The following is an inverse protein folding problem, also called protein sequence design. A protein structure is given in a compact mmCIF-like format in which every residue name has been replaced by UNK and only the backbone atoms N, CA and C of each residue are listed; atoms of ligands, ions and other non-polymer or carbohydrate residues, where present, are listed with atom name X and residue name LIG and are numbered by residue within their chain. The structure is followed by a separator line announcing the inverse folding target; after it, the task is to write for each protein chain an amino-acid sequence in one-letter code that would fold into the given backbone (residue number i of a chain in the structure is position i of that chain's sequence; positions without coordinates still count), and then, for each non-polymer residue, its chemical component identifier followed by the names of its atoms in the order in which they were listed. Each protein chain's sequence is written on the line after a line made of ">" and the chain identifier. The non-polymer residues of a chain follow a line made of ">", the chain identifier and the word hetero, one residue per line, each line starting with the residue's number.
data_IF_192502146125
#
_entry.id   IF_192502146125
#
_cell.length_a   1.000
_cell.length_b   1.000
_cell.length_c   1.000
_cell.angle_alpha   90.00
_cell.angle_beta   90.00
_cell.angle_gamma   90.00
#
_symmetry.space_group_name_H-M   'P 1'
#
loop_
_entity.id
_entity.type
_entity.pdbx_description
1 polymer ?
#
# COMPACT_ATOMS: atom_id res chain seq x y z
N UNK A 1 13.85 -5.24 -17.22
CA UNK A 1 13.77 -4.30 -16.59
C UNK A 1 12.30 -3.55 -16.55
N UNK A 2 11.70 -3.15 -18.08
CA UNK A 2 10.59 -2.27 -18.43
C UNK A 2 9.29 -2.64 -18.19
N UNK A 3 9.33 -4.58 -17.98
CA UNK A 3 8.13 -4.66 -18.14
C UNK A 3 7.29 -4.76 -17.03
N UNK A 4 7.85 -4.09 -15.78
CA UNK A 4 6.96 -3.68 -14.51
C UNK A 4 6.64 -2.99 -14.65
N UNK A 5 7.38 -1.73 -14.94
CA UNK A 5 7.04 -0.29 -15.17
C UNK A 5 5.93 -0.11 -16.42
N UNK A 6 5.52 -1.01 -17.97
CA UNK A 6 4.64 -0.80 -18.41
C UNK A 6 3.35 -1.67 -17.60
N UNK A 7 3.42 -2.62 -16.66
CA UNK A 7 2.21 -3.26 -16.19
C UNK A 7 1.61 -2.23 -14.81
N UNK A 8 2.64 -0.98 -14.01
CA UNK A 8 1.96 -0.12 -13.85
C UNK A 8 0.95 0.88 -14.70
N UNK A 9 2.07 1.44 -15.38
CA UNK A 9 1.02 2.32 -16.41
C UNK A 9 -0.20 1.46 -17.02
N UNK A 10 -0.19 0.40 -17.09
CA UNK A 10 -1.35 -0.58 -17.59
C UNK A 10 -2.51 -0.60 -16.75
N UNK A 11 -2.27 -0.69 -15.59
CA UNK A 11 -2.78 -0.59 -14.12
C UNK A 11 -3.85 0.98 -13.77
N UNK A 12 -2.25 1.56 -14.10
CA UNK A 12 -2.76 2.50 -13.50
C UNK A 12 -3.92 3.60 -14.23
N UNK A 13 -3.99 3.19 -15.95
CA UNK A 13 -4.69 3.30 -17.02
C UNK A 13 -5.79 2.91 -16.65
N UNK A 14 -6.06 1.83 -17.04
CA UNK A 14 -7.33 0.58 -16.00
C UNK A 14 -7.83 1.24 -15.36
N UNK A 15 -7.34 1.61 -13.69
CA UNK A 15 -8.10 1.99 -12.61
C UNK A 15 -8.61 3.11 -12.70
N UNK A 16 -8.20 4.35 -13.58
CA UNK A 16 -8.66 5.47 -13.56
C UNK A 16 -9.55 5.67 -15.00
N UNK A 17 -9.82 4.66 -15.73
CA UNK A 17 -10.74 4.44 -16.31
C UNK A 17 -12.14 4.28 -15.21
N UNK A 18 -11.52 2.88 -15.10
CA UNK A 18 -12.75 2.43 -13.70
C UNK A 18 -13.60 3.05 -12.83
N UNK A 19 -12.77 3.50 -12.14
CA UNK A 19 -13.05 4.40 -11.17
C UNK A 19 -13.46 5.76 -11.69
N UNK A 20 -13.05 6.42 -12.78
CA UNK A 20 -13.66 7.81 -13.23
C UNK A 20 -13.14 8.32 -12.45
N UNK A 21 -11.02 8.68 -12.01
CA UNK A 21 -10.32 9.16 -11.50
C UNK A 21 -10.37 10.48 -11.96
N UNK A 22 -10.86 11.67 -11.27
CA UNK A 22 -10.22 12.83 -12.07
C UNK A 22 -8.70 13.17 -12.17
N UNK A 23 -8.41 13.65 -14.02
CA UNK A 23 -6.93 13.75 -14.33
C UNK A 23 -6.07 14.46 -13.30
N UNK A 24 -6.29 15.06 -12.34
CA UNK A 24 -5.09 15.80 -11.88
C UNK A 24 -4.99 15.04 -10.59
N UNK A 25 -5.47 13.39 -10.41
CA UNK A 25 -5.27 12.46 -9.30
C UNK A 25 -4.39 11.60 -9.93
N UNK A 26 -4.46 11.29 -11.22
CA UNK A 26 -3.71 10.04 -11.76
C UNK A 26 -2.33 10.53 -11.42
N UNK A 27 -1.50 11.56 -11.91
CA UNK A 27 -0.30 11.43 -11.60
C UNK A 27 0.15 10.57 -9.76
N UNK A 28 -0.58 11.41 -8.78
CA UNK A 28 -0.57 10.54 -7.32
C UNK A 28 -0.77 9.28 -7.04
N UNK A 29 -1.86 8.66 -8.11
CA UNK A 29 -2.02 7.24 -8.30
C UNK A 29 -0.92 6.87 -8.64
N UNK A 30 -0.63 6.67 -9.79
CA UNK A 30 1.06 6.24 -10.26
C UNK A 30 2.35 6.34 -9.94
N UNK A 31 2.58 7.63 -8.98
CA UNK A 31 3.45 7.62 -8.00
C UNK A 31 3.25 6.73 -6.82
N UNK A 32 1.68 6.18 -6.52
CA UNK A 32 1.81 5.45 -5.31
C UNK A 32 1.93 4.23 -5.78
N UNK A 33 1.40 3.61 -7.15
CA UNK A 33 1.41 2.62 -7.51
C UNK A 33 3.13 1.79 -8.14
N UNK A 34 3.46 2.83 -8.39
CA UNK A 34 5.48 2.65 -8.89
C UNK A 34 6.05 2.39 -7.48
N UNK A 35 5.64 3.38 -6.48
CA UNK A 35 6.48 3.65 -5.08
C UNK A 35 5.72 2.18 -4.68
N UNK A 36 4.83 1.39 -4.13
CA UNK A 36 4.57 0.33 -3.73
C UNK A 36 5.08 -0.66 -4.67
N UNK A 37 5.14 -0.86 -5.72
CA UNK A 37 5.50 -1.91 -6.75
C UNK A 37 7.20 -1.91 -6.14
N UNK A 38 7.88 -0.59 -6.35
CA UNK A 38 9.40 -0.58 -5.85
C UNK A 38 9.51 -1.57 -4.44
N UNK A 39 8.95 -0.83 -3.64
CA UNK A 39 9.19 -1.21 -1.96
C UNK A 39 8.72 -2.99 -2.20
N UNK A 40 7.85 -3.78 -3.08
CA UNK A 40 7.21 -4.95 -2.84
C UNK A 40 9.01 -5.68 -3.54
N UNK A 41 9.13 -5.10 -4.53
CA UNK A 41 10.11 -5.86 -4.77
C UNK A 41 11.65 -6.27 -4.22
N UNK A 42 11.66 -4.38 -3.57
CA UNK A 42 12.83 -4.97 -2.59
C UNK A 42 12.84 -5.55 -1.36
N UNK A 43 11.21 -5.70 -1.04
CA UNK A 43 10.73 -6.47 0.24
C UNK A 43 11.31 -7.82 -0.06
N UNK A 44 10.78 -8.28 -1.70
CA UNK A 44 10.96 -9.74 -2.02
C UNK A 44 12.39 -10.22 -2.03
N UNK A 45 13.13 -9.47 -2.60
CA UNK A 45 14.83 -9.57 -2.55
C UNK A 45 15.27 -9.80 -1.40
N UNK A 46 14.70 -8.90 -0.15
CA UNK A 46 15.74 -8.37 0.79
C UNK A 46 15.19 -9.68 1.98
N UNK A 47 14.05 -10.07 2.08
CA UNK A 47 13.19 -11.40 2.69
C UNK A 47 13.72 -12.80 2.00
N UNK A 48 14.05 -12.80 0.73
CA UNK A 48 14.56 -13.66 -0.17
C UNK A 48 12.57 -14.89 -0.39
N UNK A 49 11.70 -14.08 -0.17
CA UNK A 49 10.43 -14.77 -0.11
C UNK A 49 9.50 -13.63 -0.80
N UNK A 50 8.30 -14.29 -0.71
CA UNK A 50 7.15 -13.22 -1.62
C UNK A 50 6.44 -12.57 -0.54
N UNK A 51 5.93 -13.21 0.69
CA UNK A 51 5.60 -12.63 1.78
C UNK A 51 6.28 -11.44 2.24
N UNK A 52 7.68 -10.82 2.27
CA UNK A 52 8.22 -9.79 2.37
C UNK A 52 7.92 -9.02 1.50
N UNK A 53 7.31 -8.80 0.11
CA UNK A 53 6.87 -8.15 -0.68
C UNK A 53 5.80 -7.69 -0.17
N UNK A 54 4.68 -8.13 0.23
CA UNK A 54 3.46 -8.06 0.86
C UNK A 54 3.81 -7.38 2.22
N UNK A 55 4.40 -7.42 3.07
CA UNK A 55 4.41 -6.61 4.38
C UNK A 55 5.25 -5.34 3.65
N UNK A 56 6.16 -4.96 3.18
CA UNK A 56 7.13 -3.56 2.67
C UNK A 56 5.98 -3.11 1.39
N UNK A 57 5.10 -3.74 0.87
CA UNK A 57 4.35 -3.10 0.21
C UNK A 57 3.10 -2.51 0.66
N UNK A 58 2.76 -3.18 1.51
CA UNK A 58 1.54 -2.95 2.11
C UNK A 58 1.89 -1.96 3.60
N UNK A 59 2.75 -1.87 4.12
CA UNK A 59 3.20 -0.85 4.85
C UNK A 59 3.45 0.87 4.02
N UNK A 60 4.36 0.83 2.65
CA UNK A 60 4.48 1.74 1.80
C UNK A 60 3.39 2.45 1.36
N UNK A 61 2.55 1.40 1.06
CA UNK A 61 0.75 1.96 0.63
C UNK A 61 -0.25 2.93 1.40
N UNK A 62 0.25 1.98 2.80
CA UNK A 62 -0.93 2.16 4.29
C UNK A 62 -0.31 3.54 4.19
N UNK A 63 1.34 3.80 4.90
CA UNK A 63 2.13 4.67 5.20
C UNK A 63 2.13 6.13 4.26
N UNK A 64 2.04 6.31 2.98
CA UNK A 64 1.84 6.96 1.50
C UNK A 64 0.60 7.64 1.59
N UNK A 65 -0.36 6.76 1.38
CA UNK A 65 -1.54 7.29 1.46
C UNK A 65 -1.76 7.97 2.43
N UNK A 66 -1.79 7.64 3.58
CA UNK A 66 -2.02 8.61 4.85
C UNK A 66 -1.10 9.81 4.88
N UNK A 67 0.45 9.77 4.56
CA UNK A 67 0.73 11.20 4.46
C UNK A 67 0.89 12.09 3.27
N UNK A 68 0.25 11.46 2.23
CA UNK A 68 -0.36 12.31 1.10
C UNK A 68 -1.56 12.95 2.10
N UNK A 69 -2.48 12.54 2.14
CA UNK A 69 -3.43 13.04 2.81
C UNK A 69 -2.90 14.04 3.78
N UNK A 70 -2.43 14.04 4.87
CA UNK A 70 -2.02 15.06 5.66
C UNK A 70 -1.41 16.26 5.25
N UNK A 71 -0.95 16.12 3.96
CA UNK A 71 -0.39 17.27 3.65
C UNK A 71 -1.04 17.78 2.18
N UNK A 72 -1.91 16.82 1.82
CA UNK A 72 -3.51 17.91 0.66
C UNK A 72 -4.55 16.85 1.00
N UNK A 73 -5.23 17.48 1.94
CA UNK A 73 -6.73 17.37 2.35
C UNK A 73 -7.65 17.13 1.50
N UNK A 74 -7.52 17.37 0.47
CA UNK A 74 -8.37 17.32 -1.41
C UNK A 74 -8.07 15.88 -1.83
N UNK A 75 -7.09 15.36 -1.50
CA UNK A 75 -6.84 14.01 -1.71
C UNK A 75 -7.06 13.00 -0.56
N UNK A 76 -8.17 12.23 -1.26
CA UNK A 76 -9.14 11.18 -0.27
C UNK A 76 -8.01 9.93 -0.20
N UNK A 77 -7.77 9.97 1.33
CA UNK A 77 -6.69 8.68 1.38
C UNK A 77 -7.07 7.30 0.36
N UNK A 78 -8.36 7.22 0.60
CA UNK A 78 -9.15 5.78 -0.13
C UNK A 78 -8.78 5.53 -1.62
N UNK A 79 -8.95 6.70 -2.11
CA UNK A 79 -8.45 6.89 -4.00
C UNK A 79 -6.91 6.39 -3.92
N UNK A 80 -5.93 6.83 -3.37
CA UNK A 80 -4.78 6.61 -3.50
C UNK A 80 -4.53 5.03 -3.16
N UNK A 81 -4.98 4.59 -1.71
CA UNK A 81 -4.97 3.46 -1.32
C UNK A 81 -5.72 2.32 -1.80
N UNK A 82 -6.55 2.05 -2.46
CA UNK A 82 -7.46 1.32 -2.93
C UNK A 82 -6.20 0.43 -4.21
N UNK A 83 -5.95 1.49 -5.57
CA UNK A 83 -5.24 0.85 -6.66
C UNK A 83 -3.85 0.22 -5.83
N UNK A 84 -3.46 0.45 -4.62
CA UNK A 84 -2.25 -0.05 -4.42
C UNK A 84 -2.52 -0.93 -3.79
N UNK A 85 -3.66 -0.90 -2.60
CA UNK A 85 -4.21 -2.14 -2.05
C UNK A 85 -4.60 -3.84 -3.49
N UNK A 86 -4.85 -3.50 -4.55
CA UNK A 86 -5.41 -4.31 -5.52
C UNK A 86 -3.85 -4.74 -6.42
N UNK A 87 -2.45 -4.27 -6.18
CA UNK A 87 -1.42 -4.45 -6.73
C UNK A 87 -0.79 -5.41 -5.85
N UNK A 88 -1.15 -5.51 -4.57
CA UNK A 88 -1.04 -6.24 -3.32
C UNK A 88 -1.41 -7.63 -3.69
N UNK A 89 -2.94 -7.41 -3.66
CA UNK A 89 -3.90 -8.97 -3.34
C UNK A 89 -3.91 -9.68 -4.54
N UNK A 90 -3.05 -11.42 -4.04
CA UNK A 90 -2.45 -12.32 -4.88
C UNK A 90 -3.56 -12.98 -5.24
N UNK A 91 -4.23 -12.64 -6.38
CA UNK A 91 -5.24 -12.87 -6.67
C UNK A 91 -4.99 -14.01 -7.70
N UNK A 92 -4.24 -14.29 -8.82
CA UNK A 92 -3.48 -14.92 -9.55
C UNK A 92 -2.90 -16.31 -9.04
N UNK A 93 -2.12 -15.67 -7.65
CA UNK A 93 -1.84 -17.08 -7.07
C UNK A 93 -2.88 -17.78 -6.26
N UNK A 94 -4.07 -17.20 -5.30
CA UNK A 94 -5.24 -17.92 -4.98
C UNK A 94 -5.71 -18.52 -5.74
N UNK A 95 -5.80 -17.97 -7.66
CA UNK A 95 -6.48 -18.89 -8.63
C UNK A 95 -5.96 -19.90 -9.14
N UNK A 96 -4.37 -19.64 -9.01
CA UNK A 96 -3.60 -21.02 -9.18
C UNK A 96 -3.38 -22.04 -7.72
N UNK A 97 -3.66 -21.44 -6.67
CA UNK A 97 -3.41 -22.33 -5.56
C UNK A 97 -4.71 -23.25 -6.04
N UNK A 98 -6.43 -22.44 -6.13
CA UNK A 98 -7.36 -23.02 -6.45
C UNK A 98 -7.74 -24.55 -7.45
N UNK A 99 -6.52 -24.06 -8.44
CA UNK A 99 -6.74 -24.91 -9.56
C UNK A 99 -6.21 -25.98 -9.29
N UNK A 100 -5.17 -25.55 -8.69
CA UNK A 100 -3.98 -27.33 -8.18
C UNK A 100 -4.89 -27.62 -7.35
N UNK A 101 -5.38 -27.03 -6.34
CA UNK A 101 -6.26 -28.06 -5.70
C UNK A 101 -7.30 -29.03 -6.16
N UNK A 102 -8.28 -28.49 -6.73
CA UNK A 102 -8.95 -29.26 -7.90
C UNK A 102 -8.31 -30.12 -8.82
N UNK A 103 -6.82 -29.68 -9.06
CA UNK A 103 -6.54 -30.86 -9.89
C UNK A 103 -5.58 -32.07 -9.18
N UNK A 104 -5.72 -32.05 -7.57
CA UNK A 104 -5.42 -32.96 -6.53
C UNK A 104 -3.47 -33.17 -6.86
N UNK A 105 -3.33 -31.97 -6.73
CA UNK A 105 -1.38 -31.75 -6.89
C UNK A 105 -0.84 -31.89 -6.00
N UNK A 106 -0.05 -32.78 -5.17
CA UNK A 106 1.32 -32.44 -4.10
C UNK A 106 1.51 -31.01 -3.60
N UNK A 107 1.56 -30.28 -4.79
CA UNK A 107 1.93 -29.32 -4.58
C UNK A 107 1.37 -28.05 -4.05
N UNK A 108 0.00 -28.18 -4.00
CA UNK A 108 -1.64 -27.34 -3.83
C UNK A 108 -0.93 -26.89 -2.14
N UNK A 109 -0.47 -27.86 -1.31
CA UNK A 109 -0.30 -27.44 0.37
C UNK A 109 0.73 -26.53 0.85
N UNK A 110 1.52 -26.49 -0.10
CA UNK A 110 2.80 -25.76 -0.14
C UNK A 110 2.56 -24.07 -0.56
N UNK A 111 1.73 -23.97 -1.49
CA UNK A 111 1.11 -23.27 -2.27
C UNK A 111 -0.45 -22.06 -1.54
N UNK A 112 -0.75 -22.83 -1.01
CA UNK A 112 -1.53 -22.48 0.30
C UNK A 112 -1.15 -21.98 1.67
N UNK A 113 -0.32 -22.36 2.21
CA UNK A 113 0.85 -22.05 2.75
C UNK A 113 1.73 -20.45 2.35
N UNK A 114 1.49 -20.54 1.50
CA UNK A 114 2.57 -19.37 0.81
C UNK A 114 1.46 -18.19 0.88
N UNK A 115 0.45 -18.43 -0.11
CA UNK A 115 -0.99 -17.29 -0.19
C UNK A 115 -1.15 -16.96 1.60
N UNK A 116 -1.05 -18.53 2.52
CA UNK A 116 -1.49 -17.63 3.50
C UNK A 116 -0.74 -16.69 4.30
N UNK A 117 0.69 -16.88 4.59
CA UNK A 117 1.59 -16.33 4.48
C UNK A 117 1.90 -15.30 3.94
N UNK A 118 1.49 -14.69 2.87
CA UNK A 118 1.04 -13.30 1.89
C UNK A 118 0.30 -12.55 2.33
N UNK A 119 -1.03 -13.38 2.70
CA UNK A 119 -2.06 -12.51 3.06
C UNK A 119 -1.83 -11.58 4.67
N UNK A 120 -1.06 -12.43 5.87
CA UNK A 120 -0.66 -12.26 6.64
C UNK A 120 0.23 -11.33 7.00
N UNK A 121 1.43 -11.19 6.25
CA UNK A 121 2.33 -10.27 5.75
C UNK A 121 1.51 -9.06 4.94
N UNK A 122 0.95 -8.83 4.30
CA UNK A 122 -0.11 -7.60 3.70
C UNK A 122 -0.83 -7.17 5.27
N UNK A 123 -1.49 -7.99 5.77
CA UNK A 123 -2.42 -7.40 7.21
C UNK A 123 -1.21 -7.06 8.13
N UNK A 124 -0.07 -7.17 8.62
CA UNK A 124 0.65 -6.65 9.58
C UNK A 124 1.17 -5.68 8.80
N UNK A 125 1.90 -5.63 7.46
CA UNK A 125 1.99 -4.17 6.83
C UNK A 125 1.45 -2.77 6.88
N UNK A 126 0.18 -3.40 6.52
CA UNK A 126 -1.15 -2.48 6.52
C UNK A 126 -0.97 -1.99 8.08
N UNK A 127 -1.27 -2.73 9.55
CA UNK A 127 -1.13 -1.81 10.81
C UNK A 127 0.27 -1.21 10.99
N UNK A 128 1.07 -1.98 10.70
CA UNK A 128 2.78 -0.79 10.64
C UNK A 128 2.46 0.41 10.12
N UNK A 129 2.34 0.54 8.59
CA UNK A 129 2.05 1.77 8.24
C UNK A 129 1.24 2.25 8.46
N UNK A 130 -0.17 2.10 9.08
CA UNK A 130 -1.13 2.86 9.42
C UNK A 130 -0.82 3.28 10.95
N UNK A 131 -0.61 2.64 11.83
CA UNK A 131 0.68 3.36 13.15
C UNK A 131 1.47 4.40 12.67
N UNK A 132 2.41 3.73 12.46
CA UNK A 132 3.54 4.77 11.85
C UNK A 132 2.86 5.61 11.08
N UNK A 133 2.47 6.09 10.62
CA UNK A 133 0.91 7.18 10.00
C UNK A 133 0.64 8.11 11.06
N UNK A 134 -0.05 7.38 12.06
CA UNK A 134 -0.42 8.06 12.95
C UNK A 134 0.47 8.81 13.97
N UNK A 135 1.37 7.90 14.37
CA UNK A 135 2.55 8.77 15.32
C UNK A 135 3.09 9.94 14.62
N UNK A 136 3.35 9.92 13.48
CA UNK A 136 3.79 11.20 12.71
C UNK A 136 2.69 12.74 13.15
N UNK A 137 1.23 11.90 12.42
CA UNK A 137 0.15 13.12 12.96
C UNK A 137 0.63 13.55 13.90
N UNK A 138 1.37 12.80 15.46
CA UNK A 138 0.36 12.87 16.29
C UNK A 138 1.66 14.20 16.97
N UNK A 139 2.94 13.59 16.37
CA UNK A 139 4.02 14.46 16.31
C UNK A 139 3.87 15.67 15.29
N UNK A 140 3.42 15.78 14.66
CA UNK A 140 3.19 17.29 13.75
C UNK A 140 2.39 18.13 14.84
N UNK A 141 1.24 17.69 15.20
CA UNK A 141 0.57 18.00 16.06
C UNK A 141 1.16 18.75 17.74
N UNK A 142 1.81 18.11 18.06
CA UNK A 142 2.43 18.74 19.28
C UNK A 142 3.69 19.94 18.73
N UNK A 143 3.74 19.67 17.73
CA UNK A 143 4.93 21.03 16.85
C UNK A 143 4.40 22.11 17.33
N UNK A 144 3.00 22.27 16.36
CA UNK A 144 2.03 23.34 16.32
C UNK A 144 1.38 23.81 17.33
N UNK A 145 1.64 23.40 18.70
CA UNK A 145 1.11 23.43 19.96
C UNK A 145 2.02 24.16 20.85
N UNK A 146 3.17 24.83 20.23
CA UNK A 146 4.19 25.63 20.89
C UNK A 146 3.39 26.49 21.43
N UNK A 147 3.66 27.27 22.32
CA UNK A 147 2.69 27.99 23.93
C UNK A 147 2.82 29.01 23.40
N UNK A 148 2.27 30.35 22.62
CA UNK A 148 2.18 31.49 22.34
C UNK A 148 1.44 32.03 23.10
N UNK A 149 0.19 30.97 23.91
CA UNK A 149 -0.54 32.04 24.33
C UNK A 149 -0.56 31.67 25.73
N UNK A 150 0.41 32.75 26.42
CA UNK A 150 0.53 32.84 28.08
C UNK A 150 0.68 34.31 27.89
N UNK A 151 0.50 35.22 27.64
CA UNK A 151 0.43 36.46 27.58
C UNK A 151 -0.46 37.56 27.28
N UNK A 152 -2.02 37.54 27.60
CA UNK A 152 -2.57 38.54 27.87
C UNK A 152 -3.79 37.95 28.60
N UNK A 153 -3.60 37.62 29.70
CA UNK A 153 -4.75 37.68 30.95
C UNK A 153 -4.25 38.31 32.06
N UNK A 154 -3.58 39.94 31.91
CA UNK A 154 -3.40 41.41 33.11
C UNK A 154 -4.05 41.98 32.83
N UNK A 155 -5.26 42.49 32.63
CA UNK A 155 -5.72 43.54 33.47
C UNK A 155 -7.48 43.79 33.39
#
# INVERSE_FOLDING_TARGET
>A
LWVPFLGVLLLTAGMSLMESIPRYLVPWVALMLATTLTFQIIGQTVAGATWGGGLLGATVASFGSSVIEMHRPRLPRLVLFLPSFWLLVPGSLGLVSLTQLGAGTPVAGATALESTGIIGSIALGLLIGTTAARAVGLLRRSRTRRPGARRRQTF
#
